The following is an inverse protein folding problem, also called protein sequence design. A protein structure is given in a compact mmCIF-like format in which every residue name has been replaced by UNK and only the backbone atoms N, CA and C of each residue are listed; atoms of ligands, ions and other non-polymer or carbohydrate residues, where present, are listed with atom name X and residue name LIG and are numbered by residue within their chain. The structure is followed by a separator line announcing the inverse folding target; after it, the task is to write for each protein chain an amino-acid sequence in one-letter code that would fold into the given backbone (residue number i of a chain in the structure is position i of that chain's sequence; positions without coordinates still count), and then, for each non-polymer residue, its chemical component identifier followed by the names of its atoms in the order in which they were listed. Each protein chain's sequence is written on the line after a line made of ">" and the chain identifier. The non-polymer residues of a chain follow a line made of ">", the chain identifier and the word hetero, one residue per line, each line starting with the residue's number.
data_IF_185465483506
#
_entry.id   IF_185465483506
#
_cell.length_a   1.000
_cell.length_b   1.000
_cell.length_c   1.000
_cell.angle_alpha   90.00
_cell.angle_beta   90.00
_cell.angle_gamma   90.00
#
_symmetry.space_group_name_H-M   'P 1'
#
loop_
_entity.id
_entity.type
_entity.pdbx_description
1 polymer ?
#
# COMPACT_ATOMS: atom_id res chain seq x y z
N UNK A 1 24.10 -12.09 2.16
CA UNK A 1 23.28 -11.05 2.93
C UNK A 1 21.76 -11.81 3.09
N UNK A 2 20.53 -12.35 4.12
CA UNK A 2 19.53 -12.90 4.10
C UNK A 2 18.69 -11.48 3.10
N UNK A 3 18.00 -12.62 2.13
CA UNK A 3 16.89 -11.85 1.35
C UNK A 3 15.37 -11.63 2.55
N UNK A 4 15.38 -10.71 3.22
CA UNK A 4 14.66 -10.65 4.33
C UNK A 4 13.18 -10.37 3.42
N UNK A 5 13.31 -9.42 2.08
CA UNK A 5 12.14 -8.89 1.11
C UNK A 5 11.05 -10.04 0.69
N UNK A 6 11.49 -11.08 0.35
CA UNK A 6 10.49 -12.33 -0.54
C UNK A 6 9.86 -12.79 1.09
N UNK A 7 10.20 -12.91 2.56
CA UNK A 7 10.22 -13.97 3.59
C UNK A 7 8.50 -12.47 3.70
N UNK A 8 8.67 -11.13 3.92
CA UNK A 8 7.96 -10.62 4.58
C UNK A 8 6.96 -10.01 3.43
N UNK A 9 7.41 -9.78 1.81
CA UNK A 9 6.41 -9.41 0.76
C UNK A 9 5.80 -11.05 1.09
N UNK A 10 5.88 -11.93 1.11
CA UNK A 10 5.14 -13.55 0.98
C UNK A 10 3.98 -13.24 2.35
N UNK A 11 4.08 -12.86 3.44
CA UNK A 11 3.29 -13.12 4.89
C UNK A 11 2.79 -11.53 4.66
N UNK A 12 2.72 -10.53 4.11
CA UNK A 12 1.73 -9.44 3.67
C UNK A 12 0.70 -9.53 2.61
N UNK A 13 1.33 -10.62 1.91
CA UNK A 13 0.29 -10.96 0.41
C UNK A 13 -0.18 -12.19 0.66
N UNK A 14 -0.38 -12.62 2.21
CA UNK A 14 -1.24 -13.58 2.84
C UNK A 14 -2.04 -12.72 3.48
N UNK A 15 -1.98 -12.03 3.79
CA UNK A 15 -3.06 -11.05 4.60
C UNK A 15 -4.11 -10.49 3.30
N UNK A 16 -5.24 -9.94 4.07
CA UNK A 16 -6.46 -10.22 3.17
C UNK A 16 -6.37 -8.25 2.75
N UNK A 17 -6.65 -7.63 1.47
CA UNK A 17 -6.47 -6.83 1.13
C UNK A 17 -6.91 -5.43 2.09
N UNK A 18 -8.17 -5.74 2.33
CA UNK A 18 -8.89 -5.11 3.69
C UNK A 18 -8.17 -5.35 4.63
N UNK A 19 -7.08 -5.90 4.99
CA UNK A 19 -6.84 -5.37 6.56
C UNK A 19 -6.22 -4.52 6.91
N UNK A 20 -6.34 -4.10 8.30
CA UNK A 20 -6.24 -2.36 8.99
C UNK A 20 -4.58 -2.41 8.95
N UNK A 21 -3.92 -1.61 8.46
CA UNK A 21 -2.67 -1.35 8.78
C UNK A 21 -1.93 -1.51 9.95
N UNK A 22 -2.86 -2.04 11.19
CA UNK A 22 -2.55 -2.67 12.74
C UNK A 22 -1.83 -4.02 12.65
N UNK A 23 -2.54 -4.67 11.40
CA UNK A 23 -2.69 -6.01 11.37
C UNK A 23 -0.95 -6.35 10.51
N UNK A 24 -0.76 -5.49 9.44
CA UNK A 24 0.20 -5.39 8.70
C UNK A 24 1.70 -5.22 9.82
N UNK A 25 1.61 -3.97 10.35
CA UNK A 25 2.31 -3.55 11.65
C UNK A 25 2.28 -4.72 12.55
N UNK A 26 1.16 -5.74 13.25
CA UNK A 26 1.60 -6.80 13.99
C UNK A 26 2.82 -7.44 13.50
N UNK A 27 2.87 -7.91 12.16
CA UNK A 27 3.74 -9.01 11.74
C UNK A 27 4.61 -8.41 11.69
N UNK A 28 4.83 -7.19 11.29
CA UNK A 28 6.38 -6.69 11.41
C UNK A 28 7.09 -6.22 12.91
N UNK A 29 6.26 -5.91 13.74
CA UNK A 29 6.39 -6.72 15.21
C UNK A 29 7.08 -7.91 15.54
N UNK A 30 6.72 -9.18 15.20
CA UNK A 30 6.59 -10.26 15.43
C UNK A 30 8.12 -10.84 14.19
N UNK A 31 8.22 -10.33 13.14
CA UNK A 31 9.41 -10.33 12.69
C UNK A 31 10.45 -9.75 13.00
N UNK A 32 10.65 -8.51 13.23
CA UNK A 32 11.56 -7.92 14.03
C UNK A 32 12.07 -9.25 15.43
N UNK A 33 10.74 -9.39 16.49
CA UNK A 33 10.74 -10.03 17.73
C UNK A 33 11.87 -11.44 17.40
N UNK A 34 11.37 -11.97 16.71
CA UNK A 34 11.60 -13.45 15.87
C UNK A 34 13.66 -13.21 15.55
N UNK A 35 13.53 -12.13 14.84
CA UNK A 35 14.60 -11.81 14.17
C UNK A 35 15.72 -11.89 15.18
N UNK A 36 15.99 -11.54 16.43
CA UNK A 36 16.61 -10.64 17.40
C UNK A 36 16.78 -12.43 18.25
N UNK A 37 15.70 -13.16 18.35
CA UNK A 37 15.51 -14.20 19.45
C UNK A 37 16.49 -15.27 18.16
N UNK A 38 16.43 -15.40 17.14
CA UNK A 38 17.20 -16.20 15.94
C UNK A 38 19.06 -15.51 15.84
N UNK A 39 18.86 -14.36 15.58
CA UNK A 39 20.28 -13.84 15.65
C UNK A 39 21.20 -13.89 16.85
N UNK A 40 20.64 -13.93 18.40
CA UNK A 40 20.94 -14.17 19.19
C UNK A 40 21.26 -16.01 19.73
N UNK A 41 20.51 -16.77 18.90
CA UNK A 41 20.51 -18.40 18.83
C UNK A 41 22.06 -18.86 18.00
N UNK A 42 21.81 -18.17 17.29
CA UNK A 42 23.26 -18.74 16.29
C UNK A 42 24.49 -18.83 16.96
N UNK A 43 25.16 -20.19 16.40
CA UNK A 43 26.62 -19.94 17.53
C UNK A 43 27.26 -20.55 15.64
N UNK A 44 28.46 -19.63 15.46
CA UNK A 44 29.12 -18.60 16.68
C UNK A 44 28.69 -17.51 16.81
N UNK A 45 28.20 -17.04 18.04
CA UNK A 45 27.66 -15.89 18.52
C UNK A 45 28.29 -14.88 16.93
N UNK A 46 26.74 -13.85 16.52
CA UNK A 46 27.02 -12.53 15.81
C UNK A 46 27.75 -11.79 16.67
N UNK A 47 28.61 -11.05 15.69
CA UNK A 47 29.15 -9.22 16.96
C UNK A 47 27.74 -8.51 16.59
N UNK A 48 28.26 -7.43 17.05
CA UNK A 48 27.14 -6.36 16.98
C UNK A 48 27.00 -6.01 16.16
N UNK A 49 28.00 -5.78 15.29
CA UNK A 49 27.97 -4.78 14.16
C UNK A 49 27.48 -5.72 12.81
N UNK A 50 27.31 -7.31 12.65
CA UNK A 50 26.33 -8.12 12.11
C UNK A 50 25.12 -7.96 12.58
N UNK A 51 24.83 -8.00 13.89
CA UNK A 51 23.49 -8.07 14.16
C UNK A 51 22.40 -6.43 13.90
N UNK A 52 23.52 -5.12 13.92
CA UNK A 52 22.88 -3.78 13.76
C UNK A 52 22.36 -4.15 12.38
N UNK A 53 23.45 -4.98 11.21
CA UNK A 53 23.67 -4.69 9.98
C UNK A 53 21.85 -5.73 9.51
N UNK A 54 22.03 -6.65 10.19
CA UNK A 54 21.10 -7.60 9.94
C UNK A 54 19.66 -7.13 10.27
N UNK A 55 19.63 -6.24 11.29
CA UNK A 55 18.63 -5.68 12.06
C UNK A 55 18.20 -4.32 10.94
N UNK A 56 19.30 -3.67 10.03
CA UNK A 56 18.97 -3.05 9.11
C UNK A 56 18.22 -3.28 8.34
N UNK A 57 18.91 -4.75 7.30
CA UNK A 57 18.37 -5.61 6.58
C UNK A 57 17.07 -5.38 6.40
N UNK A 58 16.54 -6.03 7.63
CA UNK A 58 14.80 -6.17 7.70
C UNK A 58 14.02 -4.62 7.65
N UNK A 59 14.66 -3.96 8.52
CA UNK A 59 14.25 -2.68 8.77
C UNK A 59 13.56 -2.02 7.23
N UNK A 60 14.80 -2.05 6.45
CA UNK A 60 14.83 -1.35 4.79
C UNK A 60 14.09 -2.72 4.05
N UNK A 61 13.71 -3.52 3.85
CA UNK A 61 12.28 -4.82 3.00
C UNK A 61 11.21 -4.31 3.99
N UNK A 62 11.01 -4.12 5.29
CA UNK A 62 9.96 -4.06 6.38
C UNK A 62 8.97 -2.62 5.43
N UNK A 63 9.98 -1.05 5.06
CA UNK A 63 9.83 -0.27 4.34
C UNK A 63 9.44 -0.40 3.01
N UNK A 64 10.09 -0.52 2.67
CA UNK A 64 9.75 -1.09 1.12
C UNK A 64 8.29 -1.97 0.45
N UNK A 65 8.69 -2.97 1.35
CA UNK A 65 7.18 -3.33 1.60
C UNK A 65 5.67 -2.99 2.23
N UNK A 66 6.51 -2.09 2.85
CA UNK A 66 4.96 -1.24 3.29
C UNK A 66 5.04 0.29 2.72
N UNK A 67 5.62 0.48 1.76
CA UNK A 67 5.99 1.54 0.59
C UNK A 67 5.01 0.85 -0.42
N UNK A 68 4.84 -0.17 -0.75
CA UNK A 68 4.50 -0.78 -1.95
C UNK A 68 2.91 -1.41 -1.43
N UNK A 69 3.12 -1.66 -0.30
CA UNK A 69 1.44 -1.82 0.52
C UNK A 69 0.52 -0.53 0.48
N UNK A 70 1.36 0.45 0.96
CA UNK A 70 0.80 1.86 1.12
C UNK A 70 0.12 1.92 -0.23
N UNK A 71 1.05 1.82 -1.63
CA UNK A 71 0.87 2.51 -2.83
C UNK A 71 -0.59 1.81 -3.33
N UNK A 72 -0.41 0.43 -3.34
CA UNK A 72 -1.75 -0.49 -3.46
C UNK A 72 -2.85 0.20 -2.60
N UNK A 73 -2.87 -0.18 -1.81
CA UNK A 73 -4.09 0.58 -0.70
C UNK A 73 -4.70 1.94 -1.86
N UNK A 74 -3.83 2.87 -1.73
CA UNK A 74 -4.61 4.62 -2.72
C UNK A 74 -4.77 3.70 -3.36
N UNK A 75 -3.98 3.36 -4.71
CA UNK A 75 -4.63 2.78 -5.97
C UNK A 75 -5.87 2.42 -5.77
N UNK A 76 -6.08 1.28 -4.89
CA UNK A 76 -7.46 0.66 -4.96
C UNK A 76 -8.70 1.32 -4.54
N UNK A 77 -8.63 2.27 -3.50
CA UNK A 77 -8.98 3.61 -3.14
C UNK A 77 -9.11 4.64 -4.04
N UNK A 78 -8.86 5.21 -5.18
CA UNK A 78 -8.48 5.83 -6.62
C UNK A 78 -9.63 5.10 -7.36
N UNK A 79 -9.31 3.85 -7.68
CA UNK A 79 -9.95 2.64 -8.16
C UNK A 79 -11.82 2.35 -8.04
N UNK A 80 -11.82 2.72 -6.78
CA UNK A 80 -12.95 2.64 -5.97
C UNK A 80 -13.90 3.69 -6.41
N UNK A 81 -13.12 5.29 -5.93
CA UNK A 81 -13.62 6.60 -6.30
C UNK A 81 -13.67 6.99 -7.53
N UNK A 82 -13.17 6.24 -8.93
CA UNK A 82 -13.75 6.09 -10.20
C UNK A 82 -14.85 5.43 -10.76
N UNK A 83 -14.93 4.13 -10.14
CA UNK A 83 -16.02 3.41 -9.99
C UNK A 83 -17.20 3.98 -9.57
N UNK A 84 -17.05 4.82 -8.86
CA UNK A 84 -18.24 5.14 -7.33
C UNK A 84 -18.98 6.26 -8.15
N UNK A 85 -18.14 6.91 -9.38
CA UNK A 85 -18.42 8.08 -10.30
C UNK A 85 -19.58 7.63 -11.71
N UNK A 86 -20.64 7.37 -11.43
CA UNK A 86 -22.23 7.07 -12.41
C UNK A 86 -21.53 8.23 -13.44
N UNK A 87 -22.12 8.13 -14.78
CA UNK A 87 -21.42 9.53 -15.98
C UNK A 87 -22.69 10.70 -15.78
N UNK A 88 -21.98 11.56 -14.53
CA UNK A 88 -22.97 12.65 -14.15
C UNK A 88 -22.61 13.81 -15.65
N UNK A 89 -23.45 13.48 -16.13
CA UNK A 89 -24.28 14.54 -16.86
C UNK A 89 -23.09 15.25 -17.96
N UNK A 90 -23.89 15.34 -19.48
CA UNK A 90 -23.39 15.81 -20.29
C UNK A 90 -24.26 17.13 -21.09
N UNK A 91 -25.26 17.66 -20.04
CA UNK A 91 -26.23 18.34 -20.65
C UNK A 91 -25.16 19.74 -20.43
N UNK A 92 -25.25 20.03 -21.91
CA UNK A 92 -24.84 21.61 -22.55
C UNK A 92 -26.03 21.99 -22.50
N UNK A 93 -26.74 23.18 -21.85
CA UNK A 93 -28.16 23.54 -22.30
C UNK A 93 -27.81 24.77 -23.42
N UNK A 94 -27.65 24.45 -24.67
CA UNK A 94 -26.35 25.33 -25.56
C UNK A 94 -27.65 25.59 -26.72
N UNK A 95 -28.67 25.48 -26.97
CA UNK A 95 -29.15 25.58 -28.30
C UNK A 95 -31.06 26.11 -27.54
N UNK A 96 -31.06 27.38 -27.47
CA UNK A 96 -31.96 27.99 -27.01
C UNK A 96 -32.38 29.92 -27.32
N UNK A 97 -31.94 29.67 -28.83
CA UNK A 97 -31.51 31.42 -29.30
C UNK A 97 -31.96 31.02 -31.01
N UNK A 98 -33.02 30.36 -31.00
CA UNK A 98 -33.40 30.02 -32.83
C UNK A 98 -34.51 29.23 -32.73
N UNK A 99 -36.05 30.17 -32.19
CA UNK A 99 -37.16 30.39 -32.43
C UNK A 99 -37.73 31.79 -31.76
N UNK A 100 -38.21 32.03 -31.86
CA UNK A 100 -39.34 32.28 -33.34
C UNK A 100 -38.98 33.80 -34.11
N UNK A 101 -39.87 33.98 -35.04
CA UNK A 101 -40.04 35.15 -36.15
C UNK A 101 -41.34 35.74 -35.71
N UNK A 102 -41.16 36.90 -35.40
CA UNK A 102 -41.83 38.46 -36.33
C UNK A 102 -43.13 37.52 -37.22
N UNK A 103 -43.89 38.74 -37.40
CA UNK A 103 -45.37 39.05 -36.62
C UNK A 103 -46.49 39.00 -37.31
N UNK A 104 -47.42 39.82 -36.48
CA UNK A 104 -47.70 41.43 -36.70
C UNK A 104 -46.82 42.08 -35.17
N UNK A 105 -46.22 43.32 -35.53
CA UNK A 105 -45.48 43.81 -36.80
C UNK A 105 -43.84 44.19 -36.45
#
# INVERSE_FOLDING_TARGET
>A
MADYYPLIARAISGLDPSAPGEQRRAIYERARAALITQLRGVQPPLTESEITRERLALEEAVRKVESEAAQRARDAARAELKNRRPAADGSRPGDALRASSRPPV
#
